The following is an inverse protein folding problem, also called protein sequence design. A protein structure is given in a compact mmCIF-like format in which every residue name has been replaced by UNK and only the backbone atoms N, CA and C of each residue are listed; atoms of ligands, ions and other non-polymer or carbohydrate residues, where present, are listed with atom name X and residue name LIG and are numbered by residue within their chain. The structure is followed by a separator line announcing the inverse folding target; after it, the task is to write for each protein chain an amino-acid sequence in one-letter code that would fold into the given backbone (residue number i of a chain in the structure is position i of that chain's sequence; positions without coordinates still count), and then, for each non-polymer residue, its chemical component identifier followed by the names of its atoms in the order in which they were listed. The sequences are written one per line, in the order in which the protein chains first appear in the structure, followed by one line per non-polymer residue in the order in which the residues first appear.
data_IF_416186093665
#
_entry.id   IF_416186093665
#
_cell.length_a   1.000
_cell.length_b   1.000
_cell.length_c   1.000
_cell.angle_alpha   90.00
_cell.angle_beta   90.00
_cell.angle_gamma   90.00
#
_symmetry.space_group_name_H-M   'P 1'
#
loop_
_entity.id
_entity.type
_entity.pdbx_description
1 polymer ?
#
# COMPACT_ATOMS: atom_id res chain seq x y z
N UNK A 1 -19.64 6.20 -10.93
CA UNK A 1 -18.80 5.20 -9.90
C UNK A 1 -18.04 5.77 -9.03
N UNK A 2 -17.66 5.57 -7.64
CA UNK A 2 -16.84 6.32 -6.63
C UNK A 2 -15.63 5.38 -6.79
N UNK A 3 -14.80 6.18 -6.48
CA UNK A 3 -13.39 5.26 -6.31
C UNK A 3 -12.85 5.72 -4.90
N UNK A 4 -11.89 4.16 -4.59
CA UNK A 4 -11.85 4.12 -3.36
C UNK A 4 -10.14 4.11 -3.39
N UNK A 5 -9.80 4.75 -2.38
CA UNK A 5 -8.18 4.85 -1.96
C UNK A 5 -8.51 3.70 -0.33
N UNK A 6 -7.10 3.05 -0.53
CA UNK A 6 -6.97 2.30 0.53
C UNK A 6 -5.41 3.01 1.25
N UNK A 7 -5.14 3.60 1.76
CA UNK A 7 -3.77 3.70 2.21
C UNK A 7 -3.11 3.03 3.24
N UNK A 8 -1.72 2.91 3.55
CA UNK A 8 -1.31 2.28 4.62
C UNK A 8 -0.14 3.05 5.06
N UNK A 9 0.32 3.86 6.10
CA UNK A 9 0.64 4.28 6.53
C UNK A 9 2.05 3.61 7.84
N UNK A 10 3.28 4.18 7.82
CA UNK A 10 3.81 3.16 8.39
C UNK A 10 5.82 3.82 8.56
N UNK A 11 6.25 3.32 9.65
CA UNK A 11 7.42 4.41 9.69
C UNK A 11 8.52 2.42 9.73
N UNK A 12 9.47 2.80 8.41
CA UNK A 12 10.32 2.41 8.46
C UNK A 12 11.49 1.85 9.43
N UNK A 13 12.56 0.63 9.89
CA UNK A 13 13.64 0.58 10.52
C UNK A 13 14.89 1.65 9.27
N UNK A 14 15.52 2.64 10.10
CA UNK A 14 16.31 3.28 9.49
C UNK A 14 17.22 2.76 8.62
N UNK A 15 18.03 1.57 9.13
CA UNK A 15 18.97 0.60 8.49
C UNK A 15 18.40 0.05 6.99
N UNK A 16 17.35 -0.25 7.06
CA UNK A 16 16.07 -1.17 6.02
C UNK A 16 15.79 -0.07 5.28
N UNK A 17 16.30 0.76 5.06
CA UNK A 17 15.90 1.67 3.74
C UNK A 17 16.06 0.84 2.16
N UNK A 18 16.96 0.67 1.80
CA UNK A 18 17.28 0.04 0.56
C UNK A 18 16.73 -1.44 0.48
N UNK A 19 16.49 -2.31 1.48
CA UNK A 19 15.63 -3.88 1.56
C UNK A 19 14.15 -3.21 1.03
N UNK A 20 13.36 -2.15 2.06
CA UNK A 20 12.36 -1.44 2.01
C UNK A 20 12.07 -1.22 0.18
N UNK A 21 12.96 0.05 -0.23
CA UNK A 21 12.60 -0.05 -1.31
C UNK A 21 13.11 -1.18 -2.64
N UNK A 22 13.42 -1.83 -2.43
CA UNK A 22 13.70 -3.52 -3.10
C UNK A 22 12.46 -3.56 -3.28
N UNK A 23 11.30 -4.06 -1.77
CA UNK A 23 10.50 -4.60 -1.49
C UNK A 23 9.16 -3.63 -2.35
N UNK A 24 9.06 -2.85 -1.90
CA UNK A 24 7.80 -1.57 -2.49
C UNK A 24 8.22 -2.28 -4.42
N UNK A 25 9.02 -2.12 -4.91
CA UNK A 25 9.43 -1.89 -6.10
C UNK A 25 8.77 -3.24 -6.77
N UNK A 26 9.30 -4.31 -6.44
CA UNK A 26 8.62 -5.40 -6.60
C UNK A 26 7.26 -5.74 -6.22
N UNK A 27 6.96 -5.22 -5.35
CA UNK A 27 5.04 -4.78 -4.98
C UNK A 27 4.98 -4.40 -6.36
N UNK A 28 5.33 -3.09 -6.80
CA UNK A 28 4.32 -2.14 -7.74
C UNK A 28 4.48 -2.97 -9.18
N UNK A 29 5.14 -3.80 -8.76
CA UNK A 29 5.37 -4.58 -10.32
C UNK A 29 4.37 -5.74 -10.22
N UNK A 30 4.32 -6.46 -9.48
CA UNK A 30 3.38 -7.02 -9.28
C UNK A 30 1.74 -7.22 -8.70
N UNK A 31 1.62 -5.67 -8.20
CA UNK A 31 0.44 -5.83 -7.95
C UNK A 31 -0.61 -5.24 -9.01
N UNK A 32 -1.65 -6.63 -9.11
CA UNK A 32 -2.25 -6.19 -10.50
C UNK A 32 -3.98 -6.71 -10.20
N UNK A 33 -4.86 -6.10 -10.20
CA UNK A 33 -6.01 -6.66 -10.10
C UNK A 33 -7.37 -6.35 -10.83
N UNK A 34 -7.91 -6.73 -10.76
CA UNK A 34 -9.38 -5.99 -11.82
C UNK A 34 -10.10 -4.73 -10.97
N UNK A 35 -10.04 -3.81 -11.57
CA UNK A 35 -10.61 -2.75 -10.74
C UNK A 35 -9.37 -1.96 -10.06
N UNK A 36 -7.92 -2.43 -9.41
CA UNK A 36 -7.40 -1.48 -9.16
C UNK A 36 -6.44 -0.89 -10.53
N UNK A 37 -6.97 0.76 -10.10
CA UNK A 37 -6.40 1.52 -11.25
C UNK A 37 -4.77 2.06 -11.03
N UNK A 38 -4.53 2.04 -9.76
CA UNK A 38 -3.06 2.23 -9.43
C UNK A 38 -2.58 1.99 -8.36
N UNK A 39 -1.28 1.51 -8.01
CA UNK A 39 -0.50 1.32 -6.65
C UNK A 39 0.75 2.28 -6.86
N UNK A 40 0.92 3.19 -5.21
CA UNK A 40 1.48 4.09 -5.63
C UNK A 40 2.68 4.22 -4.24
N UNK A 41 3.91 4.78 -3.66
CA UNK A 41 4.28 4.84 -2.46
C UNK A 41 4.53 6.33 -2.64
N UNK A 42 4.72 6.81 -1.61
CA UNK A 42 4.96 8.00 -0.91
C UNK A 42 5.98 8.33 0.27
N UNK A 43 6.96 9.18 0.21
CA UNK A 43 7.47 9.89 1.29
C UNK A 43 6.64 10.65 1.98
N UNK A 44 6.36 10.47 3.74
CA UNK A 44 5.90 11.71 4.40
C UNK A 44 6.98 12.57 4.59
N UNK A 45 6.28 14.19 3.80
CA UNK A 45 7.27 15.36 4.00
C UNK A 45 7.36 15.50 5.10
N UNK A 46 8.66 15.88 5.97
CA UNK A 46 8.88 16.05 7.34
C UNK A 46 8.85 14.95 8.68
N UNK A 47 8.73 13.83 8.16
CA UNK A 47 9.22 12.55 8.75
C UNK A 47 9.84 11.98 7.77
N UNK A 48 11.33 11.41 8.69
CA UNK A 48 12.40 10.21 8.18
C UNK A 48 11.49 9.28 8.46
N UNK A 49 11.95 8.73 7.25
CA UNK A 49 11.96 7.16 7.01
C UNK A 49 10.18 6.71 7.43
N UNK A 50 9.35 7.41 7.01
CA UNK A 50 7.96 7.33 6.84
C UNK A 50 7.20 7.42 5.65
N UNK A 51 6.05 6.36 5.59
CA UNK A 51 6.07 6.23 3.85
C UNK A 51 4.40 6.11 4.10
N UNK A 52 4.36 6.17 2.51
CA UNK A 52 2.50 5.85 2.75
C UNK A 52 2.24 5.18 1.71
N UNK A 53 1.47 3.66 1.34
CA UNK A 53 1.58 3.48 0.13
C UNK A 53 -0.29 3.77 -0.12
N UNK A 54 -0.48 4.20 -1.33
CA UNK A 54 -1.84 4.43 -2.04
C UNK A 54 -2.30 3.38 -2.78
N UNK A 55 -3.30 2.03 -2.73
CA UNK A 55 -4.28 1.31 -3.97
C UNK A 55 -5.69 2.36 -4.06
N UNK A 56 -5.60 2.98 -5.32
CA UNK A 56 -6.62 2.88 -6.12
C UNK A 56 -7.77 2.38 -6.74
N UNK A 57 -8.56 2.32 -6.27
CA UNK A 57 -9.67 1.31 -6.59
C UNK A 57 -11.02 1.92 -7.70
N UNK A 58 -11.32 1.27 -8.78
CA UNK A 58 -12.54 2.03 -9.75
C UNK A 58 -13.80 2.23 -9.05
N UNK A 59 -14.18 0.92 -8.12
CA UNK A 59 -15.05 1.17 -7.21
C UNK A 59 -14.99 0.23 -5.88
N UNK A 60 -16.54 1.03 -5.36
CA UNK A 60 -16.05 0.12 -3.66
C UNK A 60 -16.09 -1.68 -4.05
N UNK A 61 -16.79 -2.00 -4.95
CA UNK A 61 -16.67 -3.61 -5.17
C UNK A 61 -15.37 -3.97 -5.63
N UNK A 62 -14.74 -3.24 -6.54
CA UNK A 62 -13.19 -3.68 -6.69
C UNK A 62 -12.54 -3.68 -5.53
N UNK A 63 -12.48 -2.66 -4.23
CA UNK A 63 -11.98 -2.92 -3.28
C UNK A 63 -12.84 -4.03 -2.33
N UNK A 64 -13.52 -4.24 -2.36
CA UNK A 64 -14.30 -5.50 -1.47
C UNK A 64 -13.79 -6.62 -2.07
N UNK A 65 -13.88 -6.75 -3.27
CA UNK A 65 -13.01 -8.41 -4.01
C UNK A 65 -11.19 -8.24 -3.81
N UNK A 66 -11.06 -6.85 -3.18
CA UNK A 66 -9.24 -7.56 -4.02
C UNK A 66 -8.80 -8.20 -2.76
N UNK A 67 -7.79 -9.41 -3.66
CA UNK A 67 -7.63 -10.75 -2.26
C UNK A 67 -5.88 -10.83 -3.19
N UNK A 68 -5.31 -10.07 -1.68
CA UNK A 68 -3.82 -10.01 -2.24
C UNK A 68 -2.90 -11.31 -1.65
N UNK A 69 -4.13 -12.10 -1.31
CA UNK A 69 -3.67 -13.69 -0.77
C UNK A 69 -3.23 -14.63 -1.54
N UNK A 70 -3.85 -14.62 -3.56
CA UNK A 70 -4.20 -14.97 -4.18
C UNK A 70 -2.47 -15.26 -5.13
N UNK A 71 -1.26 -14.72 -4.72
CA UNK A 71 -0.45 -14.84 -5.09
C UNK A 71 0.42 -15.18 -4.19
N UNK A 72 1.37 -16.19 -3.98
CA UNK A 72 2.26 -16.62 -2.98
C UNK A 72 3.46 -15.57 -2.49
N UNK A 73 4.03 -15.02 -3.80
CA UNK A 73 5.26 -13.99 -3.67
C UNK A 73 4.53 -12.29 -3.17
N UNK A 74 3.61 -12.07 -3.53
CA UNK A 74 2.99 -11.02 -2.68
C UNK A 74 2.97 -10.96 -0.99
N UNK A 75 1.88 -12.56 -0.87
CA UNK A 75 2.85 -12.78 1.09
C UNK A 75 3.66 -12.78 1.46
N UNK A 76 4.82 -13.29 0.64
CA UNK A 76 6.00 -12.93 1.00
C UNK A 76 6.72 -11.55 0.97
N UNK A 77 6.62 -11.35 0.20
CA UNK A 77 6.91 -9.82 0.16
C UNK A 77 6.16 -8.73 1.09
N UNK A 78 4.85 -9.10 1.61
CA UNK A 78 4.00 -8.27 2.09
C UNK A 78 4.64 -8.50 3.73
N UNK A 79 4.55 -9.71 4.06
CA UNK A 79 5.08 -9.95 5.34
C UNK A 79 6.95 -9.82 5.67
N UNK A 80 7.42 -9.45 4.48
CA UNK A 80 8.72 -9.08 4.75
C UNK A 80 8.62 -7.06 4.85
N UNK A 81 7.31 -6.67 4.29
CA UNK A 81 7.60 -5.34 4.48
C UNK A 81 7.18 -5.05 6.06
N UNK A 82 6.40 -6.17 6.44
CA UNK A 82 6.29 -6.00 8.26
C UNK A 82 6.99 -6.07 9.24
N UNK A 83 8.38 -6.63 8.70
CA UNK A 83 9.77 -6.72 9.10
C UNK A 83 10.17 -5.60 9.54
N UNK A 84 9.60 -5.02 8.30
CA UNK A 84 10.63 -3.67 8.12
C UNK A 84 10.23 -2.43 8.74
N UNK A 85 8.76 -2.41 9.29
CA UNK A 85 8.61 -1.08 9.85
C UNK A 85 8.82 -1.16 11.28
N UNK A 86 8.61 -0.16 11.96
CA UNK A 86 8.95 -0.07 13.19
C UNK A 86 7.76 -0.16 13.99
N UNK A 87 7.88 -1.14 15.42
CA UNK A 87 6.06 -1.07 16.19
C UNK A 87 5.32 -0.43 16.30
N UNK A 88 4.16 -0.83 16.09
CA UNK A 88 3.08 0.25 16.03
C UNK A 88 2.53 1.40 15.02
N UNK A 89 3.46 1.59 14.04
CA UNK A 89 3.50 2.76 13.14
C UNK A 89 2.34 2.36 12.40
N UNK A 90 1.92 1.32 11.89
CA UNK A 90 1.27 0.90 10.79
C UNK A 90 -0.27 2.10 11.22
N UNK A 91 -1.06 2.65 10.14
CA UNK A 91 -2.19 3.11 10.10
C UNK A 91 -2.86 2.88 8.81
N UNK A 92 -4.15 2.26 8.88
CA UNK A 92 -4.63 1.90 7.60
C UNK A 92 -5.63 3.26 7.27
N UNK A 93 -6.34 3.56 6.18
CA UNK A 93 -7.18 4.59 5.79
C UNK A 93 -8.15 4.20 4.66
N UNK A 94 -9.57 3.92 5.22
CA UNK A 94 -10.10 4.28 3.46
C UNK A 94 -10.59 4.95 3.31
N UNK A 95 -10.87 5.67 2.26
CA UNK A 95 -10.87 6.94 1.69
C UNK A 95 -12.76 7.09 0.23
N UNK A 96 -13.47 6.90 0.68
CA UNK A 96 -14.71 7.06 -0.81
C UNK A 96 -14.61 8.29 -1.07
N UNK A 97 -14.31 8.67 -2.81
CA UNK A 97 -14.93 9.44 -3.25
C UNK A 97 -16.19 10.06 -3.19
N UNK A 98 -16.07 11.78 -2.75
CA UNK A 98 -17.74 12.21 -2.63
C UNK A 98 -18.25 12.70 -3.75
N UNK A 99 -19.23 11.79 -4.48
CA UNK A 99 -19.21 12.16 -5.90
C UNK A 99 -20.52 13.37 -5.96
N UNK A 100 -21.01 13.61 -4.83
CA UNK A 100 -21.80 15.18 -5.01
C UNK A 100 -21.17 16.30 -4.84
N UNK A 101 -19.62 16.43 -4.87
CA UNK A 101 -18.81 17.87 -5.29
C UNK A 101 -17.96 17.42 -6.32
#
# INVERSE_FOLDING_TARGET
MRKVLFSIQYEILSEKRNEYLSVVKELKNLLKADGLESYAVYEIKGKNNSFEEIYTFSSPEAFENFDDDQNERLNILINKLNDLTTENSTKYTTLYELTEV
#
